data_IF_198862921383
#
_entry.id   IF_198862921383
#
_cell.length_a   1.000
_cell.length_b   1.000
_cell.length_c   1.000
_cell.angle_alpha   90.00
_cell.angle_beta   90.00
_cell.angle_gamma   90.00
#
_symmetry.space_group_name_H-M   'P 1'
#
loop_
_entity.id
_entity.type
_entity.pdbx_description
1 polymer ?
#
# COMPACT_ATOMS: atom_id res chain seq x y z
N UNK A 1 -1.74 21.80 8.21
CA UNK A 1 -1.18 22.28 9.85
C UNK A 1 -0.89 21.13 10.62
N UNK A 2 -0.19 22.10 11.14
CA UNK A 2 0.69 22.15 12.37
C UNK A 2 1.21 23.18 12.84
N UNK A 3 0.24 23.52 14.05
CA UNK A 3 0.30 24.27 15.06
C UNK A 3 1.02 23.77 16.32
N UNK A 4 1.52 24.62 16.31
CA UNK A 4 2.63 24.93 17.77
C UNK A 4 2.68 26.05 18.39
N UNK A 5 2.05 26.98 19.33
CA UNK A 5 1.17 27.50 20.17
C UNK A 5 2.08 28.23 21.30
N UNK A 6 2.37 29.51 20.84
CA UNK A 6 2.16 30.04 23.16
C UNK A 6 2.15 31.70 22.65
N UNK A 7 1.47 31.80 24.08
CA UNK A 7 0.53 32.86 23.81
C UNK A 7 0.91 34.62 23.30
N UNK A 8 -0.65 35.16 22.78
CA UNK A 8 -1.10 36.33 22.90
C UNK A 8 0.18 37.87 23.13
N UNK A 9 -0.19 39.02 22.62
CA UNK A 9 -1.20 39.86 22.67
C UNK A 9 -1.79 41.14 20.87
N UNK A 10 -2.63 41.05 20.46
CA UNK A 10 -3.37 41.95 19.89
C UNK A 10 -3.23 42.53 18.66
N UNK A 11 -3.76 41.73 17.69
CA UNK A 11 -4.56 43.34 16.73
C UNK A 11 -5.31 42.99 15.60
N UNK A 12 -5.67 44.02 15.00
CA UNK A 12 -6.43 44.38 14.05
C UNK A 12 -6.59 43.45 12.48
N UNK A 13 -8.04 43.33 11.98
CA UNK A 13 -8.20 42.77 10.58
C UNK A 13 -8.61 43.98 9.76
N UNK A 14 -8.32 44.14 8.05
CA UNK A 14 -8.98 44.92 7.39
C UNK A 14 -9.35 43.32 6.15
N UNK A 15 -10.19 43.48 5.72
CA UNK A 15 -10.33 43.01 4.49
C UNK A 15 -10.81 44.18 3.39
N UNK A 16 -10.20 43.72 2.24
CA UNK A 16 -9.85 44.54 1.10
C UNK A 16 -9.86 43.26 0.04
N UNK A 17 -10.85 43.69 -1.19
CA UNK A 17 -11.23 42.83 -2.46
C UNK A 17 -10.34 43.74 -3.21
N UNK A 18 -9.72 42.63 -4.52
CA UNK A 18 -9.11 42.56 -5.63
C UNK A 18 -9.17 44.02 -6.29
N UNK A 19 -9.86 45.05 -6.08
CA UNK A 19 -10.17 46.07 -6.80
C UNK A 19 -9.96 47.53 -5.35
N UNK A 20 -9.41 47.70 -4.73
CA UNK A 20 -9.08 48.48 -3.69
C UNK A 20 -9.61 49.28 -3.24
N UNK A 21 -11.17 49.48 -3.48
CA UNK A 21 -12.25 49.71 -2.78
C UNK A 21 -12.73 49.84 -1.36
N UNK A 22 -12.74 50.62 -0.22
CA UNK A 22 -13.28 50.30 1.21
C UNK A 22 -14.62 50.59 1.14
N UNK A 23 -15.28 49.54 1.63
CA UNK A 23 -16.76 50.47 2.60
C UNK A 23 -16.96 49.78 4.07
N UNK A 24 -17.01 50.39 4.92
CA UNK A 24 -17.86 50.44 6.15
C UNK A 24 -17.56 49.16 7.41
N UNK A 25 -17.23 49.48 8.30
CA UNK A 25 -17.22 49.23 9.97
C UNK A 25 -18.40 48.47 10.32
N UNK A 26 -18.76 47.20 10.43
CA UNK A 26 -19.41 46.69 11.54
C UNK A 26 -18.90 46.49 12.90
N UNK A 27 -19.15 46.65 13.51
CA UNK A 27 -19.06 45.92 15.45
C UNK A 27 -19.76 45.91 15.26
N UNK A 28 -19.26 43.99 16.03
CA UNK A 28 -19.69 43.49 16.52
C UNK A 28 -18.99 42.28 17.62
N UNK A 29 -19.07 42.80 18.83
CA UNK A 29 -18.16 42.44 19.98
C UNK A 29 -18.85 40.16 20.02
N UNK A 30 -17.57 39.61 19.63
CA UNK A 30 -17.42 38.39 20.36
C UNK A 30 -16.20 37.85 20.33
N UNK A 31 -15.85 37.43 21.36
CA UNK A 31 -14.54 36.88 22.00
C UNK A 31 -13.45 36.24 20.78
N UNK A 32 -12.05 36.74 20.91
CA UNK A 32 -10.94 36.28 20.51
C UNK A 32 -10.52 34.99 19.38
N UNK A 33 -10.50 35.25 18.09
CA UNK A 33 -10.00 34.28 17.21
C UNK A 33 -8.43 35.01 16.86
N UNK A 34 -7.45 34.09 16.90
CA UNK A 34 -6.31 33.95 16.68
C UNK A 34 -5.57 34.39 15.03
N UNK A 35 -5.73 35.13 14.51
CA UNK A 35 -5.17 35.40 12.89
C UNK A 35 -4.72 34.41 12.29
N UNK A 36 -4.82 33.52 11.23
CA UNK A 36 -4.37 32.45 10.37
C UNK A 36 -3.95 33.21 9.39
N UNK A 37 -2.58 33.37 8.95
CA UNK A 37 -1.82 33.28 8.01
C UNK A 37 -1.85 32.47 7.15
N UNK A 38 -2.56 32.56 5.78
CA UNK A 38 -2.81 31.54 5.03
C UNK A 38 -1.59 31.52 3.84
N UNK A 39 -0.27 30.56 4.18
CA UNK A 39 0.35 30.55 3.16
C UNK A 39 -0.50 29.30 2.12
N UNK A 40 -0.58 29.90 1.07
CA UNK A 40 -0.90 28.83 -0.10
C UNK A 40 0.16 28.69 -1.03
N UNK A 41 0.68 27.63 -0.45
CA UNK A 41 1.77 26.71 -1.56
C UNK A 41 0.92 25.68 -2.90
N UNK A 42 1.23 25.82 -3.83
CA UNK A 42 0.75 24.81 -4.36
C UNK A 42 1.21 23.50 -4.25
N UNK A 43 0.67 22.56 -5.07
CA UNK A 43 0.90 21.34 -4.55
C UNK A 43 1.93 20.72 -5.21
N UNK A 44 2.78 21.76 -6.42
CA UNK A 44 3.51 21.32 -6.91
C UNK A 44 5.08 22.19 -6.10
N UNK A 45 5.24 22.12 -5.49
CA UNK A 45 6.34 22.63 -4.41
C UNK A 45 6.51 21.67 -3.22
N UNK A 46 5.70 20.90 -2.83
CA UNK A 46 5.37 20.06 -2.26
C UNK A 46 6.91 18.93 -2.73
N UNK A 47 7.77 18.46 -2.12
CA UNK A 47 8.68 18.02 -2.02
C UNK A 47 8.76 17.00 -0.96
N UNK A 48 9.43 15.59 -0.98
CA UNK A 48 9.59 14.64 -0.16
C UNK A 48 11.09 15.22 0.91
N UNK A 49 11.93 15.69 -0.02
CA UNK A 49 12.91 16.47 0.30
C UNK A 49 12.79 17.87 1.31
N UNK A 50 12.00 18.41 1.11
CA UNK A 50 11.53 19.80 1.61
C UNK A 50 10.18 19.47 2.99
N UNK A 51 9.67 18.48 3.03
CA UNK A 51 9.01 18.07 4.18
C UNK A 51 10.06 17.25 5.20
N UNK A 52 10.91 16.90 5.07
CA UNK A 52 11.84 16.44 5.88
C UNK A 52 13.58 17.31 6.07
N UNK A 53 14.02 17.82 5.25
CA UNK A 53 15.05 18.81 5.48
C UNK A 53 14.38 20.35 6.82
N UNK A 54 12.81 20.26 6.57
CA UNK A 54 12.50 21.41 7.69
C UNK A 54 12.39 20.73 9.14
N UNK A 55 13.05 21.89 9.66
CA UNK A 55 12.54 21.66 11.38
C UNK A 55 11.87 21.09 11.83
N UNK A 56 10.22 20.85 10.95
CA UNK A 56 9.61 20.29 11.51
C UNK A 56 9.28 18.21 11.25
N UNK A 57 10.81 17.92 10.63
CA UNK A 57 11.26 16.84 10.15
C UNK A 57 11.08 15.75 11.87
N UNK A 58 12.20 17.02 12.94
CA UNK A 58 12.36 16.54 14.35
C UNK A 58 11.06 15.86 14.99
N UNK A 59 10.19 16.81 14.56
CA UNK A 59 8.60 16.80 15.33
C UNK A 59 8.15 15.34 14.58
N UNK A 60 8.31 15.18 13.65
CA UNK A 60 7.59 14.20 13.17
C UNK A 60 8.47 12.60 13.45
N UNK A 61 9.19 12.76 13.83
CA UNK A 61 10.39 11.69 14.20
C UNK A 61 10.61 11.99 15.71
N UNK A 62 10.31 12.70 16.46
CA UNK A 62 10.61 12.62 18.10
C UNK A 62 9.63 11.28 18.62
N UNK A 63 10.21 10.45 19.34
CA UNK A 63 9.31 9.07 20.11
C UNK A 63 8.88 10.44 21.11
N UNK A 64 7.93 9.77 21.47
CA UNK A 64 6.90 10.33 22.76
C UNK A 64 7.03 9.17 23.88
N UNK A 65 7.99 8.95 24.52
CA UNK A 65 8.01 7.64 25.45
C UNK A 65 6.61 7.31 26.46
N UNK A 66 5.61 7.93 26.33
CA UNK A 66 4.40 8.29 27.09
C UNK A 66 3.80 6.96 26.19
N UNK A 67 3.62 5.43 26.66
CA UNK A 67 2.94 4.32 26.82
C UNK A 67 3.21 2.94 27.28
N UNK A 68 2.59 2.32 27.51
CA UNK A 68 2.66 0.93 27.74
C UNK A 68 2.48 0.05 26.27
N UNK A 69 3.41 0.09 25.56
CA UNK A 69 3.41 0.12 24.08
C UNK A 69 3.90 -1.36 23.81
N UNK A 70 3.10 -2.46 23.33
CA UNK A 70 3.16 -3.55 22.99
C UNK A 70 3.99 -3.76 21.86
N UNK A 71 4.53 -2.66 20.88
CA UNK A 71 4.68 -2.79 19.50
C UNK A 71 6.29 -2.59 19.64
N UNK A 72 7.63 -3.05 19.25
CA UNK A 72 8.53 -2.53 19.18
C UNK A 72 9.02 -2.22 18.00
N UNK A 73 9.09 -0.72 17.97
CA UNK A 73 9.07 0.28 17.07
C UNK A 73 11.04 1.02 17.17
N UNK A 74 11.48 1.19 16.20
CA UNK A 74 13.28 1.10 16.44
C UNK A 74 13.68 1.59 14.96
N UNK A 75 14.80 3.16 14.94
CA UNK A 75 15.10 3.58 13.67
C UNK A 75 15.94 2.13 13.13
N UNK A 76 15.62 1.31 11.60
CA UNK A 76 16.18 0.45 11.47
C UNK A 76 17.62 0.59 11.06
N UNK A 77 18.41 1.79 10.65
CA UNK A 77 20.00 1.95 11.21
C UNK A 77 20.55 1.49 12.56
N UNK A 78 19.62 1.13 13.50
CA UNK A 78 20.17 0.76 15.04
C UNK A 78 20.39 -0.92 15.08
N UNK A 79 19.19 -1.30 14.16
CA UNK A 79 19.31 -3.00 14.04
C UNK A 79 20.45 -3.79 14.21
N UNK A 80 21.05 -4.64 15.26
CA UNK A 80 22.21 -4.61 15.60
C UNK A 80 22.89 -6.15 14.70
N UNK A 81 21.90 -6.46 13.82
CA UNK A 81 22.01 -7.68 12.74
C UNK A 81 22.46 -6.70 11.81
N UNK A 82 22.73 -5.68 11.45
CA UNK A 82 23.23 -5.11 10.05
C UNK A 82 24.92 -5.04 9.72
N UNK A 83 25.54 -5.35 10.99
CA UNK A 83 27.03 -5.77 11.49
C UNK A 83 27.60 -7.17 10.56
N UNK A 84 26.22 -7.89 10.90
CA UNK A 84 27.01 -9.51 9.98
C UNK A 84 26.61 -9.49 8.84
N UNK A 85 26.11 -8.96 8.13
CA UNK A 85 25.70 -8.50 6.62
C UNK A 85 25.44 -7.50 5.80
N UNK A 86 26.58 -7.37 4.88
CA UNK A 86 27.02 -6.17 4.46
C UNK A 86 26.14 -5.77 3.30
N UNK A 87 25.36 -6.56 2.82
CA UNK A 87 24.40 -6.33 1.56
C UNK A 87 22.84 -6.30 2.21
N UNK A 88 22.84 -6.66 3.68
CA UNK A 88 21.64 -6.23 3.98
C UNK A 88 21.84 -4.65 4.78
N UNK A 89 23.27 -4.61 5.18
CA UNK A 89 23.61 -3.15 5.91
C UNK A 89 23.51 -1.70 4.34
N UNK A 90 24.03 -2.31 3.66
CA UNK A 90 23.99 -1.27 2.72
C UNK A 90 22.85 -1.01 2.28
N UNK A 91 21.68 -1.68 2.17
CA UNK A 91 20.37 -1.93 1.86
C UNK A 91 19.61 -0.93 2.75
N UNK A 92 19.36 -1.30 3.85
CA UNK A 92 18.84 -0.73 5.18
C UNK A 92 19.27 0.78 5.12
N UNK A 93 20.43 1.12 5.04
CA UNK A 93 21.46 2.56 5.05
C UNK A 93 20.66 3.08 3.88
N UNK A 94 20.52 2.76 2.91
CA UNK A 94 20.20 3.41 1.57
C UNK A 94 18.63 3.96 1.78
N UNK A 95 17.76 3.30 2.82
CA UNK A 95 16.66 3.33 2.63
C UNK A 95 16.45 4.70 3.67
N UNK A 96 15.97 5.90 3.24
CA UNK A 96 16.17 7.53 4.73
C UNK A 96 15.02 7.13 5.15
N UNK A 97 15.51 7.42 6.77
CA UNK A 97 14.20 6.80 7.63
C UNK A 97 13.35 6.06 8.01
N UNK A 98 14.31 4.58 7.26
CA UNK A 98 13.60 3.39 7.26
C UNK A 98 13.50 3.27 9.19
N UNK A 99 12.18 2.21 9.06
CA UNK A 99 12.23 1.69 10.83
C UNK A 99 11.59 0.37 10.75
N UNK A 100 11.99 -0.10 11.94
CA UNK A 100 11.27 -1.71 12.24
C UNK A 100 10.54 -1.32 13.08
N UNK A 101 9.43 -2.33 12.82
CA UNK A 101 8.07 -2.53 13.53
C UNK A 101 8.22 -4.16 14.20
N UNK A 102 8.42 -4.76 15.65
CA UNK A 102 8.63 -6.24 15.82
C UNK A 102 9.20 -7.05 14.81
N UNK A 103 10.30 -6.13 14.40
CA UNK A 103 11.23 -7.11 13.73
C UNK A 103 11.27 -6.27 12.12
N UNK A 104 10.15 -6.10 11.52
CA UNK A 104 9.58 -5.94 10.29
C UNK A 104 10.13 -4.80 9.60
N UNK A 105 11.09 -4.72 8.67
CA UNK A 105 11.71 -3.57 8.17
C UNK A 105 10.57 -2.82 6.99
N UNK A 106 10.46 -1.39 7.47
CA UNK A 106 9.17 -0.93 6.82
C UNK A 106 10.21 0.65 6.24
N UNK A 107 9.39 1.14 5.27
CA UNK A 107 9.64 2.06 3.95
C UNK A 107 10.05 3.71 4.95
N UNK A 108 10.74 4.12 4.48
CA UNK A 108 10.89 5.42 5.23
C UNK A 108 9.84 6.84 4.74
N UNK A 109 9.63 7.32 4.99
CA UNK A 109 8.99 8.96 5.05
C UNK A 109 7.37 8.74 4.55
N UNK A 110 7.00 7.79 4.88
CA UNK A 110 5.12 7.74 4.43
C UNK A 110 4.57 6.91 5.81
N UNK A 111 5.96 6.45 6.47
CA UNK A 111 5.29 5.69 7.49
C UNK A 111 5.68 6.37 8.90
N UNK A 112 5.24 6.03 10.40
CA UNK A 112 5.43 7.32 11.42
C UNK A 112 4.89 6.58 12.34
N UNK A 113 6.34 6.23 13.46
CA UNK A 113 6.10 5.72 14.78
C UNK A 113 4.84 5.97 15.54
N UNK A 114 4.42 7.26 15.10
CA UNK A 114 2.98 7.65 16.02
C UNK A 114 1.75 7.01 15.21
N UNK A 115 1.73 6.53 14.50
CA UNK A 115 0.86 6.12 13.30
C UNK A 115 0.75 4.21 13.92
N UNK A 116 1.93 3.82 13.64
CA UNK A 116 2.44 2.45 13.79
C UNK A 116 2.32 2.03 15.38
N UNK A 117 2.57 2.47 16.76
CA UNK A 117 2.23 2.18 18.03
C UNK A 117 0.52 1.81 18.33
N UNK A 118 -0.45 2.63 16.55
CA UNK A 118 -1.89 2.72 17.08
C UNK A 118 -2.30 1.43 16.04
N UNK A 119 -1.41 1.04 15.19
CA UNK A 119 -2.25 -0.05 14.37
C UNK A 119 -2.76 -1.21 15.27
N UNK A 120 -2.24 -1.78 15.97
CA UNK A 120 -2.86 -2.88 16.90
C UNK A 120 -4.10 -3.07 17.22
N UNK A 121 -4.50 -1.32 18.06
CA UNK A 121 -5.85 -1.07 18.29
C UNK A 121 -6.66 -0.22 17.77
N UNK A 122 -6.13 -0.24 16.04
CA UNK A 122 -7.09 0.71 15.35
C UNK A 122 -8.70 -0.08 15.43
N UNK A 123 -9.43 0.37 15.27
CA UNK A 123 -10.49 0.33 15.31
C UNK A 123 -11.34 -0.06 13.89
N UNK A 124 -11.69 -1.41 14.10
CA UNK A 124 -12.54 -2.02 12.55
C UNK A 124 -13.68 -2.18 12.85
N UNK A 125 -14.60 -1.52 11.39
CA UNK A 125 -16.06 -2.14 11.45
C UNK A 125 -16.07 -3.23 11.09
N UNK A 126 -17.54 -4.15 10.95
CA UNK A 126 -17.87 -4.98 10.52
C UNK A 126 -17.75 -5.33 9.29
N UNK A 127 -18.12 -3.81 8.49
CA UNK A 127 -18.14 -3.86 7.04
C UNK A 127 -17.38 -2.92 6.63
N UNK A 128 -16.23 -3.12 6.96
CA UNK A 128 -14.59 -2.37 6.21
C UNK A 128 -14.52 -3.88 5.20
N UNK A 129 -13.71 -3.43 4.78
CA UNK A 129 -13.03 -4.58 3.33
C UNK A 129 -11.64 -4.00 3.00
N UNK A 130 -10.48 -5.21 3.59
CA UNK A 130 -9.49 -5.05 3.83
C UNK A 130 -8.80 -5.49 2.49
N UNK A 131 -7.96 -4.57 1.51
CA UNK A 131 -6.72 -5.43 0.61
C UNK A 131 -5.38 -5.46 1.11
N UNK A 132 -5.22 -6.61 1.58
CA UNK A 132 -3.75 -6.90 1.83
C UNK A 132 -3.05 -7.39 1.09
N UNK A 133 -1.55 -7.47 0.73
CA UNK A 133 -0.90 -7.76 -0.07
C UNK A 133 -0.16 -7.49 0.44
N UNK A 134 1.32 -8.50 -0.10
CA UNK A 134 2.34 -8.06 -0.31
C UNK A 134 3.05 -7.36 -0.93
N UNK A 135 3.80 -5.77 -1.37
CA UNK A 135 4.07 -5.11 -2.17
C UNK A 135 4.07 -5.66 -3.46
N UNK A 136 3.64 -5.16 -4.64
CA UNK A 136 3.66 -5.53 -5.92
C UNK A 136 3.17 -6.81 -6.67
N UNK A 137 1.90 -7.08 -5.42
CA UNK A 137 1.31 -8.42 -5.82
C UNK A 137 -0.08 -8.10 -7.17
N UNK A 138 0.31 -6.60 -6.85
CA UNK A 138 -1.36 -6.48 -7.99
C UNK A 138 -2.27 -5.36 -6.94
N UNK A 139 -1.66 -4.38 -6.27
CA UNK A 139 -2.77 -3.90 -4.70
C UNK A 139 -3.20 -2.61 -5.93
N UNK A 140 -2.56 -1.73 -6.46
CA UNK A 140 -3.23 -0.78 -7.23
C UNK A 140 -4.18 -1.23 -8.01
N UNK A 141 -4.00 -2.30 -8.68
CA UNK A 141 -5.00 -2.91 -9.61
C UNK A 141 -6.62 -3.62 -8.90
N UNK A 142 -6.79 -3.87 -8.05
CA UNK A 142 -7.54 -4.64 -6.61
C UNK A 142 -8.17 -3.65 -6.04
N UNK A 143 -7.27 -2.60 -5.97
CA UNK A 143 -7.70 -0.77 -5.03
C UNK A 143 -8.58 -0.17 -6.29
N UNK A 144 -8.35 -0.54 -7.53
CA UNK A 144 -9.44 0.26 -8.69
C UNK A 144 -10.90 -0.85 -8.75
N UNK A 145 -10.39 -2.01 -8.87
CA UNK A 145 -11.49 -2.99 -9.11
C UNK A 145 -12.54 -2.98 -7.51
N UNK A 146 -12.13 -2.98 -6.32
CA UNK A 146 -13.04 -2.49 -5.20
C UNK A 146 -13.35 -1.32 -5.24
N UNK A 147 -12.66 -0.29 -5.82
CA UNK A 147 -13.47 1.34 -6.09
C UNK A 147 -14.38 1.52 -7.17
N UNK A 148 -14.55 0.50 -7.89
CA UNK A 148 -15.46 0.37 -9.08
C UNK A 148 -17.05 0.34 -8.43
N UNK A 149 -16.29 -1.32 -8.13
CA UNK A 149 -17.34 -2.34 -7.27
C UNK A 149 -18.55 -1.58 -6.56
N UNK A 150 -17.74 -0.78 -5.75
CA UNK A 150 -18.62 -0.10 -4.64
C UNK A 150 -19.24 1.28 -5.03
N UNK A 151 -18.43 1.64 -6.39
CA UNK A 151 -19.52 2.81 -7.05
C UNK A 151 -20.06 2.19 -8.18
N UNK A 152 -20.80 0.73 -7.91
CA UNK A 152 -21.55 0.59 -8.90
C UNK A 152 -20.84 0.26 -10.38
N UNK A 153 -20.07 0.63 -10.77
CA UNK A 153 -19.04 0.85 -11.95
C UNK A 153 -19.40 1.88 -12.54
N UNK A 154 -19.38 2.84 -11.71
CA UNK A 154 -19.75 4.35 -12.10
C UNK A 154 -18.07 4.75 -12.12
N UNK A 155 -17.55 4.86 -13.42
CA UNK A 155 -15.83 5.54 -13.71
C UNK A 155 -16.13 6.81 -13.19
N UNK A 156 -16.98 7.46 -13.57
CA UNK A 156 -16.98 9.17 -13.22
C UNK A 156 -16.65 9.35 -11.96
N UNK A 157 -17.53 8.66 -10.99
CA UNK A 157 -17.50 8.74 -9.61
C UNK A 157 -15.73 8.35 -8.99
N UNK A 158 -15.10 7.23 -9.71
CA UNK A 158 -13.60 6.76 -9.15
C UNK A 158 -12.76 7.52 -9.95
N UNK A 159 -12.84 8.89 -10.64
CA UNK A 159 -12.26 9.94 -11.50
C UNK A 159 -12.05 10.94 -10.81
N UNK A 160 -13.22 10.72 -9.70
CA UNK A 160 -12.55 12.39 -8.86
C UNK A 160 -11.57 12.15 -7.69
N UNK A 161 -11.33 11.33 -7.53
CA UNK A 161 -10.21 11.34 -6.40
C UNK A 161 -9.13 10.37 -6.92
N UNK A 162 -7.98 10.67 -6.32
CA UNK A 162 -6.61 9.67 -6.57
C UNK A 162 -6.94 8.00 -5.66
N UNK A 163 -6.12 6.55 -5.60
CA UNK A 163 -6.54 6.18 -5.50
C UNK A 163 -6.38 5.90 -4.38
N UNK A 164 -5.24 6.78 -4.01
CA UNK A 164 -4.75 7.03 -2.59
C UNK A 164 -5.62 7.41 -1.68
N UNK A 165 -7.08 8.36 -1.86
CA UNK A 165 -8.05 8.55 -1.05
C UNK A 165 -9.01 7.82 -2.11
N UNK A 166 -9.22 6.98 -2.26
CA UNK A 166 -10.10 6.02 -2.38
C UNK A 166 -10.20 4.81 -1.38
N UNK A 167 -8.85 4.27 -1.67
CA UNK A 167 -8.45 2.73 -0.65
C UNK A 167 -7.14 3.68 0.30
N UNK A 168 -7.09 4.29 1.41
CA UNK A 168 -6.44 4.58 1.80
C UNK A 168 -5.42 3.68 2.68
N UNK A 169 -4.24 3.87 2.73
CA UNK A 169 -3.56 2.30 3.50
C UNK A 169 -3.06 2.93 5.16
N UNK A 170 -3.28 1.51 5.61
CA UNK A 170 -2.95 2.03 7.38
C UNK A 170 -2.15 2.48 7.91
N UNK A 171 -0.61 2.05 7.10
CA UNK A 171 0.48 2.16 8.07
C UNK A 171 0.99 3.59 6.81
N UNK A 172 0.94 3.81 5.63
CA UNK A 172 1.33 5.06 5.05
C UNK A 172 0.34 5.97 5.54
N UNK A 173 1.01 7.65 5.71
CA UNK A 173 0.36 8.65 5.63
C UNK A 173 0.89 9.58 6.20
N UNK A 174 -0.05 10.69 6.69
CA UNK A 174 0.77 11.96 7.30
C UNK A 174 0.70 11.68 9.08
N UNK A 175 1.84 12.57 9.48
CA UNK A 175 2.26 12.04 10.64
C UNK A 175 1.37 12.33 11.80
N UNK A 176 0.33 13.21 11.37
CA UNK A 176 0.03 13.80 12.43
C UNK A 176 -2.01 13.38 11.92
N UNK A 177 -2.85 12.97 12.57
CA UNK A 177 -4.25 12.58 12.24
C UNK A 177 -4.85 11.86 10.72
N UNK A 178 -3.87 10.76 10.57
CA UNK A 178 -3.47 9.85 9.60
C UNK A 178 -4.94 8.81 10.37
N UNK A 179 -4.60 8.20 11.16
CA UNK A 179 -5.74 7.44 12.15
C UNK A 179 -7.08 7.79 12.11
N UNK A 180 -7.19 9.18 12.42
CA UNK A 180 -8.76 9.64 12.77
C UNK A 180 -8.98 10.17 11.02
N UNK A 181 -8.00 10.29 10.15
CA UNK A 181 -8.28 10.92 8.95
C UNK A 181 -8.75 9.63 7.94
N UNK A 182 -8.17 8.13 8.55
CA UNK A 182 -9.20 6.73 7.85
C UNK A 182 -10.40 5.95 9.04
N UNK A 183 -10.59 6.85 10.32
CA UNK A 183 -11.94 6.89 10.80
C UNK A 183 -12.90 7.49 10.11
N UNK A 184 -12.48 9.01 9.76
CA UNK A 184 -13.73 9.71 8.86
C UNK A 184 -14.12 9.30 7.65
N UNK A 185 -13.64 7.93 6.76
CA UNK A 185 -14.13 7.47 6.14
C UNK A 185 -15.60 7.26 6.22
N UNK A 186 -16.61 7.78 5.42
CA UNK A 186 -18.26 6.77 5.64
C UNK A 186 -18.10 4.86 5.36
N UNK A 187 -18.41 4.39 5.67
CA UNK A 187 -18.86 2.78 5.50
C UNK A 187 -19.60 2.34 4.68
N UNK A 188 -19.25 1.42 3.95
CA UNK A 188 -17.96 0.56 3.87
C UNK A 188 -16.65 1.24 3.57
N UNK A 189 -15.71 1.19 4.59
CA UNK A 189 -14.68 1.97 4.12
C UNK A 189 -13.69 0.73 3.42
N UNK A 190 -13.18 1.08 2.46
CA UNK A 190 -11.79 0.32 1.77
C UNK A 190 -10.42 0.98 2.08
N UNK A 191 -10.05 -0.52 2.87
CA UNK A 191 -8.51 -0.25 3.58
C UNK A 191 -7.69 -1.07 2.61
N UNK A 192 -6.27 -0.41 2.31
CA UNK A 192 -5.24 -1.06 2.20
C UNK A 192 -4.45 -1.62 3.13
N UNK A 193 -3.09 -2.50 2.91
CA UNK A 193 -1.76 -2.79 3.78
C UNK A 193 -1.32 -3.75 3.71
N UNK A 194 0.13 -3.11 3.68
CA UNK A 194 1.55 -3.99 3.18
C UNK A 194 1.82 -4.99 4.36
N UNK A 195 1.66 -4.74 5.90
CA UNK A 195 1.96 -5.13 6.95
C UNK A 195 1.44 -6.82 7.12
N UNK A 196 2.52 -7.66 7.13
CA UNK A 196 2.21 -8.76 8.06
C UNK A 196 1.22 -9.26 8.80
N UNK A 197 0.58 -10.36 8.93
CA UNK A 197 -0.79 -10.39 9.90
C UNK A 197 -0.33 -10.50 11.30
N UNK A 198 1.11 -10.20 11.66
CA UNK A 198 1.61 -10.14 12.82
C UNK A 198 1.80 -8.72 13.33
N UNK A 199 1.23 -7.68 12.19
CA UNK A 199 1.56 -5.96 12.25
C UNK A 199 -0.27 -5.08 11.80
N UNK A 200 -1.04 -6.43 11.40
CA UNK A 200 -2.18 -5.54 11.28
C UNK A 200 -2.64 -5.75 12.53
N UNK A 201 -4.10 -4.64 12.74
CA UNK A 201 -4.80 -4.70 13.79
C UNK A 201 -5.21 -6.04 14.02
N UNK A 202 -5.06 -5.96 15.76
CA UNK A 202 -5.76 -7.68 16.71
C UNK A 202 -6.95 -7.96 16.03
N UNK A 203 -7.87 -6.81 15.40
CA UNK A 203 -9.14 -7.18 15.17
C UNK A 203 -9.29 -7.83 13.67
N UNK A 204 -8.39 -6.84 12.85
CA UNK A 204 -8.62 -7.47 11.71
C UNK A 204 -7.98 -8.95 11.43
N UNK A 205 -6.88 -9.73 12.15
CA UNK A 205 -6.68 -11.05 12.76
C UNK A 205 -8.07 -11.60 12.94
N UNK A 206 -8.59 -11.55 13.87
CA UNK A 206 -9.65 -12.08 14.71
C UNK A 206 -11.02 -12.09 14.03
N UNK A 207 -11.06 -11.84 13.09
CA UNK A 207 -11.56 -11.94 11.59
C UNK A 207 -13.00 -10.93 11.95
N UNK A 208 -12.93 -9.96 12.00
CA UNK A 208 -14.12 -8.93 12.17
C UNK A 208 -14.68 -8.22 11.13
N UNK A 209 -13.34 -8.17 10.03
CA UNK A 209 -13.87 -7.80 8.65
C UNK A 209 -13.46 -8.89 7.35
N UNK A 210 -13.72 -8.40 6.58
CA UNK A 210 -13.43 -8.87 5.05
C UNK A 210 -12.27 -8.53 4.43
N UNK A 211 -10.90 -9.40 4.28
CA UNK A 211 -9.86 -9.70 4.09
C UNK A 211 -9.95 -9.69 2.29
N UNK A 212 -9.31 -9.43 1.30
CA UNK A 212 -8.93 -9.61 0.08
C UNK A 212 -7.56 -9.82 0.32
N UNK A 213 -6.49 -11.07 -0.09
CA UNK A 213 -5.20 -11.19 -0.27
C UNK A 213 -5.17 -11.29 -1.44
N UNK A 214 -4.29 -10.80 -2.02
CA UNK A 214 -3.55 -10.90 -3.46
C UNK A 214 -2.23 -11.53 -2.91
N UNK A 215 -1.68 -12.57 -3.61
CA UNK A 215 -0.63 -13.22 -3.92
C UNK A 215 -0.23 -13.18 -5.27
N UNK A 216 0.79 -12.91 -5.47
CA UNK A 216 1.38 -12.85 -6.97
C UNK A 216 2.61 -14.12 -7.14
N UNK A 217 3.29 -14.59 -8.01
CA UNK A 217 4.29 -15.47 -8.15
C UNK A 217 5.60 -14.89 -7.63
N UNK A 218 6.16 -15.22 -6.84
CA UNK A 218 7.85 -14.77 -6.07
C UNK A 218 8.40 -14.27 -7.03
N UNK A 219 8.88 -14.71 -8.14
CA UNK A 219 10.11 -14.54 -9.46
C UNK A 219 9.79 -13.09 -10.59
N UNK A 220 8.40 -13.16 -10.30
CA UNK A 220 7.46 -11.61 -10.95
C UNK A 220 6.82 -10.31 -9.78
N UNK A 221 6.79 -11.07 -8.75
CA UNK A 221 6.73 -9.94 -7.50
C UNK A 221 8.28 -9.44 -7.51
N UNK A 222 9.27 -10.15 -7.51
CA UNK A 222 10.77 -9.74 -6.94
C UNK A 222 11.54 -8.72 -8.64
N UNK A 223 10.74 -9.57 -9.23
CA UNK A 223 11.41 -8.06 -10.52
C UNK A 223 10.45 -6.58 -10.44
N UNK A 224 9.47 -6.99 -10.17
CA UNK A 224 8.29 -5.95 -10.44
C UNK A 224 9.08 -5.22 -8.81
N UNK A 225 9.14 -5.11 -7.77
CA UNK A 225 9.45 -4.81 -6.69
C UNK A 225 10.89 -4.21 -7.09
N UNK A 226 11.34 -4.79 -7.69
CA UNK A 226 13.38 -4.03 -8.12
C UNK A 226 13.18 -2.75 -8.52
N UNK A 227 12.12 -2.73 -9.92
CA UNK A 227 11.97 -1.73 -10.31
C UNK A 227 11.16 -0.47 -9.45
N UNK A 228 10.53 -1.45 -9.03
CA UNK A 228 9.63 -0.39 -7.67
C UNK A 228 10.33 0.21 -7.06
N UNK A 229 11.98 -0.07 -6.24
CA UNK A 229 12.35 0.33 -5.46
C UNK A 229 13.39 1.55 -6.32
N UNK A 230 14.02 0.79 -7.20
CA UNK A 230 14.50 1.57 -8.31
C UNK A 230 14.18 3.60 -8.61
N UNK A 231 12.44 3.24 -8.45
CA UNK A 231 12.10 4.00 -8.89
C UNK A 231 11.28 5.37 -7.76
N UNK A 232 11.28 4.19 -6.02
CA UNK A 232 10.82 5.24 -5.11
C UNK A 232 11.75 5.60 -4.26
N UNK A 233 11.88 7.06 -4.34
CA UNK A 233 12.53 7.97 -3.13
C UNK A 233 11.86 8.03 -2.25
N UNK A 234 11.10 7.51 -1.33
CA UNK A 234 11.05 7.03 -0.24
C UNK A 234 11.67 5.60 0.09
N UNK A 235 12.19 5.07 -0.51
CA UNK A 235 12.60 3.59 -0.72
C UNK A 235 14.34 3.95 -1.29
N UNK A 236 14.56 5.49 -0.83
CA UNK A 236 16.16 5.98 -1.58
C UNK A 236 16.63 5.78 -2.85
N UNK A 237 15.57 5.16 -3.93
CA UNK A 237 15.76 5.21 -4.86
C UNK A 237 16.63 3.91 -5.84
N UNK A 238 16.92 2.97 -5.16
CA UNK A 238 17.63 1.68 -4.79
C UNK A 238 18.80 1.66 -6.18
N UNK A 239 19.64 1.75 -6.00
CA UNK A 239 20.31 1.95 -6.97
C UNK A 239 21.63 0.40 -7.28
N UNK A 240 21.37 -0.72 -6.08
CA UNK A 240 22.46 -1.78 -6.47
C UNK A 240 21.88 -2.58 -7.30
N UNK A 241 22.65 -3.28 -7.87
CA UNK A 241 22.41 -4.74 -9.19
C UNK A 241 21.25 -5.63 -8.64
N UNK A 242 20.95 -5.81 -9.57
CA UNK A 242 19.46 -6.83 -9.41
C UNK A 242 20.02 -8.52 -9.04
N UNK A 243 21.25 -8.86 -9.22
CA UNK A 243 22.04 -9.72 -8.16
C UNK A 243 22.00 -9.58 -6.62
N UNK A 244 22.31 -8.75 -6.41
CA UNK A 244 22.31 -7.51 -4.88
C UNK A 244 20.69 -7.91 -4.47
N UNK A 245 20.02 -7.29 -5.15
CA UNK A 245 17.96 -7.59 -4.76
C UNK A 245 17.26 -8.65 -4.60
N UNK A 246 17.81 -9.18 -5.82
CA UNK A 246 17.10 -11.14 -5.94
C UNK A 246 17.66 -11.41 -4.73
N UNK A 247 19.15 -11.20 -4.24
CA UNK A 247 19.09 -12.29 -2.83
C UNK A 247 18.84 -11.58 -1.69
N UNK A 248 18.35 -10.44 -1.50
CA UNK A 248 17.81 -10.03 -0.85
C UNK A 248 16.46 -10.46 -0.14
N UNK A 249 16.14 -10.23 -1.66
CA UNK A 249 14.24 -10.95 -1.66
C UNK A 249 14.12 -12.03 -1.17
N UNK A 250 15.54 -12.72 -1.48
CA UNK A 250 15.53 -14.71 -0.70
C UNK A 250 15.79 -14.54 0.50
N UNK A 251 16.55 -13.87 1.01
CA UNK A 251 16.68 -13.78 2.91
C UNK A 251 15.24 -13.18 3.17
N UNK A 252 14.38 -12.22 2.35
CA UNK A 252 13.42 -11.68 3.23
C UNK A 252 13.73 -10.39 3.76
N UNK A 253 14.95 -9.74 3.24
CA UNK A 253 15.49 -9.00 3.86
C UNK A 253 14.95 -7.41 3.18
N UNK A 254 13.99 -7.31 2.71
CA UNK A 254 12.96 -6.10 1.93
C UNK A 254 12.18 -5.33 3.19
N UNK A 255 12.09 -4.70 2.09
CA UNK A 255 10.91 -3.62 3.17
C UNK A 255 9.88 -4.47 2.78
N UNK A 256 8.96 -4.58 3.97
CA UNK A 256 7.34 -5.67 4.30
C UNK A 256 8.21 -7.32 4.40
N UNK A 257 9.47 -7.82 4.58
CA UNK A 257 10.30 -8.76 5.54
C UNK A 257 10.03 -9.76 4.02
N UNK A 258 10.08 -10.82 4.70
CA UNK A 258 10.04 -11.91 3.50
C UNK A 258 8.36 -12.53 2.88
N UNK A 259 8.79 -12.65 1.57
CA UNK A 259 7.37 -12.83 1.09
C UNK A 259 7.01 -14.08 1.25
N UNK A 260 7.88 -14.89 1.84
CA UNK A 260 7.40 -16.53 2.32
C UNK A 260 6.46 -16.20 3.17
N UNK A 261 7.01 -15.44 4.62
CA UNK A 261 6.25 -15.41 5.59
C UNK A 261 5.19 -14.75 5.73
N UNK A 262 5.01 -13.98 4.58
CA UNK A 262 4.32 -12.58 4.37
C UNK A 262 2.89 -13.58 4.06
N UNK A 263 3.02 -14.31 2.69
CA UNK A 263 2.06 -15.17 2.09
C UNK A 263 1.65 -16.10 3.21
N UNK A 264 2.40 -16.86 3.63
CA UNK A 264 1.94 -18.19 4.44
C UNK A 264 0.81 -17.55 5.84
N UNK A 265 1.39 -16.64 6.36
CA UNK A 265 0.59 -15.98 7.67
C UNK A 265 -0.73 -15.84 6.89
N UNK A 266 -1.30 -15.07 5.89
CA UNK A 266 -2.74 -14.79 5.21
C UNK A 266 -2.91 -16.08 4.77
N UNK A 267 -1.95 -17.16 4.17
CA UNK A 267 -2.42 -18.08 3.60
C UNK A 267 -3.36 -19.47 4.66
N UNK A 268 -2.78 -19.11 5.91
CA UNK A 268 -3.45 -19.78 7.40
C UNK A 268 -4.11 -18.95 8.01
N UNK A 269 -4.12 -17.59 7.62
CA UNK A 269 -5.21 -16.98 7.89
C UNK A 269 -6.74 -16.97 7.63
N UNK A 270 -6.64 -17.33 6.01
CA UNK A 270 -7.55 -17.89 5.12
C UNK A 270 -8.04 -19.43 5.32
N UNK A 271 -7.04 -20.15 5.84
CA UNK A 271 -7.64 -21.59 6.07
C UNK A 271 -8.17 -21.63 7.30
N UNK A 272 -8.18 -20.95 8.47
CA UNK A 272 -8.63 -20.51 9.51
C UNK A 272 -9.92 -19.60 9.26
N UNK A 273 -10.19 -18.53 8.61
CA UNK A 273 -11.29 -18.04 7.97
C UNK A 273 -12.23 -17.81 6.88
N UNK A 274 -12.12 -19.01 6.17
CA UNK A 274 -12.27 -18.80 4.58
C UNK A 274 -13.34 -17.78 4.12
N UNK A 275 -14.79 -17.41 5.11
CA UNK A 275 -15.72 -16.93 4.87
C UNK A 275 -15.39 -15.36 4.92
N UNK A 276 -14.23 -15.11 6.13
CA UNK A 276 -13.79 -13.59 6.29
C UNK A 276 -12.58 -13.52 5.54
N UNK A 277 -11.70 -14.10 4.76
CA UNK A 277 -10.69 -14.15 3.72
C UNK A 277 -10.81 -14.56 1.93
N UNK A 278 -10.75 -13.69 1.35
CA UNK A 278 -10.56 -14.02 0.22
C UNK A 278 -9.51 -14.18 -0.64
N UNK A 279 -8.74 -15.50 -0.54
CA UNK A 279 -7.36 -15.09 -1.05
C UNK A 279 -7.26 -15.74 -2.65
N UNK A 280 -6.87 -14.75 -3.62
CA UNK A 280 -6.70 -14.40 -4.59
C UNK A 280 -5.44 -14.66 -5.60
N UNK A 281 -5.26 -15.19 -6.92
CA UNK A 281 -3.58 -14.87 -7.34
C UNK A 281 -4.28 -13.63 -8.32
N UNK A 282 -2.34 -13.19 -8.54
CA UNK A 282 -2.57 -12.07 -9.39
C UNK A 282 -2.73 -12.62 -11.05
N UNK A 283 -2.34 -13.29 -10.59
CA UNK A 283 -2.87 -14.68 -12.23
C UNK A 283 -4.08 -14.98 -12.54
N UNK A 284 -4.92 -15.34 -11.27
CA UNK A 284 -6.31 -15.13 -11.87
C UNK A 284 -6.79 -14.37 -12.41
N UNK A 285 -6.52 -12.85 -11.50
CA UNK A 285 -6.90 -11.90 -12.25
C UNK A 285 -6.87 -11.58 -13.70
N UNK A 286 -5.50 -12.03 -14.23
CA UNK A 286 -4.67 -11.74 -15.39
C UNK A 286 -5.40 -12.58 -16.44
N UNK A 287 -5.94 -13.57 -16.20
CA UNK A 287 -6.40 -14.94 -17.22
C UNK A 287 -7.90 -14.33 -17.53
N UNK A 288 -8.60 -13.87 -15.98
CA UNK A 288 -10.02 -13.70 -16.26
C UNK A 288 -10.92 -12.91 -15.35
N UNK A 289 -9.88 -11.89 -15.80
CA UNK A 289 -10.75 -10.59 -14.82
C UNK A 289 -12.19 -10.83 -14.59
N UNK A 290 -13.10 -10.35 -15.89
CA UNK A 290 -14.35 -10.71 -15.58
C UNK A 290 -15.15 -11.78 -14.61
N UNK A 291 -14.66 -13.29 -14.51
CA UNK A 291 -14.97 -13.87 -13.58
C UNK A 291 -14.37 -13.27 -12.12
N UNK A 292 -13.42 -12.98 -11.82
CA UNK A 292 -12.42 -12.91 -10.70
C UNK A 292 -13.34 -11.57 -9.79
N UNK A 293 -13.77 -10.33 -10.61
CA UNK A 293 -14.83 -9.35 -10.16
C UNK A 293 -15.95 -9.83 -9.65
N UNK A 294 -16.53 -10.64 -10.53
CA UNK A 294 -17.65 -11.39 -9.74
C UNK A 294 -17.21 -12.56 -8.54
N UNK A 295 -16.45 -13.47 -8.02
CA UNK A 295 -16.25 -13.67 -6.89
C UNK A 295 -15.81 -12.74 -5.77
N UNK A 296 -15.20 -11.82 -6.30
CA UNK A 296 -14.85 -10.69 -5.56
C UNK A 296 -15.99 -10.19 -4.68
N UNK A 297 -17.25 -9.51 -6.09
CA UNK A 297 -18.58 -8.88 -5.56
C UNK A 297 -19.46 -9.84 -4.63
N UNK A 298 -19.30 -11.05 -5.19
CA UNK A 298 -20.05 -12.04 -4.18
C UNK A 298 -19.39 -12.24 -2.81
N UNK A 299 -18.01 -12.09 -2.39
CA UNK A 299 -17.65 -12.25 -1.39
C UNK A 299 -17.65 -10.72 -0.32
N UNK A 300 -17.44 -9.91 -1.12
CA UNK A 300 -17.75 -8.64 0.11
C UNK A 300 -19.24 -8.69 -0.07
N UNK A 301 -20.31 -9.33 -1.01
CA UNK A 301 -21.58 -8.85 -0.58
C UNK A 301 -22.46 -7.58 -1.05
N UNK A 302 -21.35 -7.46 -2.34
CA UNK A 302 -21.86 -5.95 -3.00
C UNK A 302 -22.06 -6.52 -4.40
N UNK A 303 -23.13 -7.27 -5.28
CA UNK A 303 -23.67 -8.20 -6.11
C UNK A 303 -23.80 -6.97 -7.62
N UNK A 304 -23.15 -7.29 -8.38
CA UNK A 304 -23.31 -6.41 -9.84
C UNK A 304 -23.64 -7.09 -10.84
N UNK A 305 -24.90 -6.12 -11.58
CA UNK A 305 -25.34 -6.57 -13.18
C UNK A 305 -23.78 -7.01 -13.82
N UNK A 306 -24.16 -8.11 -14.98
CA UNK A 306 -23.41 -8.36 -16.17
C UNK A 306 -22.84 -7.11 -16.60
N UNK A 307 -23.38 -6.26 -17.04
CA UNK A 307 -23.25 -5.04 -17.71
C UNK A 307 -22.26 -3.99 -16.69
N UNK A 308 -22.67 -3.45 -15.66
CA UNK A 308 -21.59 -3.48 -14.51
C UNK A 308 -20.65 -4.05 -14.36
N UNK A 309 -20.39 -5.42 -14.25
CA UNK A 309 -19.18 -6.28 -14.45
C UNK A 309 -18.56 -6.09 -15.81
N UNK A 310 -19.21 -5.84 -16.42
CA UNK A 310 -18.21 -5.97 -18.23
C UNK A 310 -17.33 -4.18 -18.03
N UNK A 311 -18.28 -3.44 -17.97
CA UNK A 311 -17.69 -1.85 -17.61
C UNK A 311 -16.49 -1.94 -16.90
N UNK A 312 -16.29 -2.55 -15.54
CA UNK A 312 -15.28 -2.26 -14.84
C UNK A 312 -14.03 -3.22 -15.20
N UNK A 313 -14.44 -4.79 -16.18
CA UNK A 313 -13.75 -5.59 -16.85
C UNK A 313 -12.58 -4.62 -18.08
N UNK A 314 -13.19 -3.78 -18.65
CA UNK A 314 -13.01 -3.63 -19.43
C UNK A 314 -12.29 -2.00 -19.27
N UNK A 315 -12.31 -1.02 -17.83
CA UNK A 315 -11.67 -0.04 -17.83
C UNK A 315 -10.20 -0.39 -16.52
N UNK A 316 -10.58 -2.20 -15.92
CA UNK A 316 -9.06 -2.31 -15.27
C UNK A 316 -8.39 -2.97 -16.02
N UNK A 317 -8.51 -2.97 -17.85
CA UNK A 317 -7.54 -3.43 -18.57
C UNK A 317 -6.03 -2.42 -18.21
N UNK A 318 -4.60 -3.34 -18.36
CA UNK A 318 -3.37 -2.92 -17.91
C UNK A 318 -3.41 -1.26 -18.48
N UNK A 319 -3.94 -1.44 -19.81
CA UNK A 319 -3.15 -0.11 -21.14
C UNK A 319 -4.40 0.85 -20.50
N UNK A 320 -5.79 0.83 -20.03
CA UNK A 320 -6.51 1.71 -19.88
C UNK A 320 -5.91 2.43 -18.00
N UNK A 321 -6.01 1.19 -17.11
CA UNK A 321 -4.90 2.09 -15.99
C UNK A 321 -3.72 2.77 -15.91
N UNK A 322 -2.85 1.92 -17.15
CA UNK A 322 -1.72 2.79 -17.68
C UNK A 322 -1.60 4.57 -17.65
N UNK A 323 -2.78 4.78 -18.79
CA UNK A 323 -3.40 6.18 -18.95
C UNK A 323 -4.12 7.00 -18.29
N UNK A 324 -4.82 6.04 -17.09
CA UNK A 324 -5.43 6.58 -16.14
C UNK A 324 -5.09 7.43 -14.74
N UNK A 325 -4.88 8.93 -15.23
CA UNK A 325 -4.10 9.53 -14.10
C UNK A 325 -4.36 9.50 -12.20
N UNK A 326 -5.63 9.04 -12.58
CA UNK A 326 -6.20 8.21 -10.77
C UNK A 326 -5.31 7.42 -10.42
N UNK A 327 -4.94 6.97 -11.17
CA UNK A 327 -4.13 5.41 -10.81
C UNK A 327 -2.88 5.00 -10.91
N UNK A 328 -2.32 5.77 -11.88
CA UNK A 328 -0.94 5.54 -12.86
C UNK A 328 -0.22 6.14 -11.85
N UNK A 329 -0.30 6.82 -10.62
CA UNK A 329 0.87 7.66 -9.83
C UNK A 329 1.44 8.85 -10.86
N UNK A 330 1.18 9.17 -11.80
CA UNK A 330 1.76 10.08 -12.05
C UNK A 330 1.77 11.62 -11.95
N UNK A 331 0.56 11.92 -11.58
CA UNK A 331 0.38 13.36 -10.70
C UNK A 331 0.09 13.38 -9.54
N UNK A 332 1.08 13.52 -8.57
CA UNK A 332 0.69 13.28 -6.91
C UNK A 332 1.12 14.77 -6.19
N UNK A 333 0.19 14.91 -5.03
CA UNK A 333 0.49 15.67 -4.20
C UNK A 333 1.51 15.84 -3.89
N UNK A 334 2.49 15.26 -3.87
CA UNK A 334 3.77 14.97 -3.26
C UNK A 334 5.07 14.69 -4.36
N UNK A 335 5.38 15.47 -5.50
CA UNK A 335 6.04 16.09 -6.45
C UNK A 335 7.33 14.39 -7.16
N UNK A 336 7.68 14.25 -5.68
CA UNK A 336 9.02 13.63 -5.79
C UNK A 336 9.10 12.27 -5.10
N UNK A 337 7.75 11.34 -4.60
CA UNK A 337 7.52 9.90 -4.55
C UNK A 337 8.15 9.34 -5.50
N UNK A 338 7.87 9.40 -6.69
CA UNK A 338 8.45 8.11 -8.01
C UNK A 338 9.63 9.31 -8.71
N UNK A 339 10.24 8.99 -8.99
CA UNK A 339 11.51 8.90 -9.97
C UNK A 339 11.35 8.35 -11.06
N UNK A 340 9.69 8.75 -12.13
CA UNK A 340 9.60 7.93 -13.36
C UNK A 340 10.59 8.23 -14.88
N UNK A 341 11.42 9.24 -14.29
CA UNK A 341 12.22 9.00 -15.78
C UNK A 341 12.50 8.16 -16.43
N UNK A 342 13.13 7.11 -15.43
CA UNK A 342 13.72 5.85 -16.47
C UNK A 342 12.37 4.63 -16.28
N UNK A 343 11.68 4.34 -15.78
CA UNK A 343 10.79 3.57 -15.77
C UNK A 343 9.32 3.96 -15.40
N UNK A 344 8.09 3.62 -15.47
CA UNK A 344 6.84 3.99 -15.18
C UNK A 344 5.87 2.69 -14.47
N UNK A 345 5.33 3.72 -13.24
CA UNK A 345 5.16 2.66 -12.15
C UNK A 345 4.19 1.70 -12.50
N UNK A 346 3.19 1.96 -13.60
CA UNK A 346 2.67 0.63 -14.49
C UNK A 346 3.29 0.48 -15.22
N UNK A 347 4.47 -0.64 -15.24
CA UNK A 347 5.68 -1.43 -16.10
C UNK A 347 5.23 -2.04 -17.02
N UNK A 348 4.62 -3.64 -16.81
CA UNK A 348 4.30 -4.33 -18.13
C UNK A 348 3.02 -4.81 -17.69
N UNK A 349 2.43 -4.91 -16.62
CA UNK A 349 1.32 -5.67 -15.92
C UNK A 349 0.98 -6.95 -16.54
N UNK A 350 1.85 -8.19 -16.80
CA UNK A 350 2.26 -9.44 -17.15
C UNK A 350 2.29 -10.79 -16.62
N UNK A 351 2.31 -12.05 -16.96
CA UNK A 351 2.89 -12.94 -15.91
C UNK A 351 3.52 -13.34 -16.87
N UNK A 352 5.12 -13.98 -15.84
CA UNK A 352 6.26 -14.43 -16.94
C UNK A 352 7.55 -13.62 -17.24
N UNK A 353 7.29 -12.18 -16.95
CA UNK A 353 8.52 -11.49 -16.90
C UNK A 353 9.99 -11.50 -16.19
N UNK A 354 9.73 -12.68 -14.96
CA UNK A 354 10.85 -13.00 -14.55
C UNK A 354 11.83 -13.85 -15.65
N UNK A 355 11.05 -13.95 -16.28
CA UNK A 355 12.06 -15.01 -17.37
C UNK A 355 13.39 -14.06 -18.23
N UNK A 356 12.72 -12.88 -18.38
CA UNK A 356 13.61 -11.44 -19.15
C UNK A 356 14.57 -10.94 -17.72
N UNK A 357 14.97 -11.57 -16.89
CA UNK A 357 15.59 -11.00 -15.64
C UNK A 357 16.01 -12.01 -14.77
N UNK A 358 16.19 -13.13 -14.51
CA UNK A 358 16.30 -14.20 -13.71
C UNK A 358 17.54 -14.76 -14.65
N UNK A 359 19.02 -15.09 -14.51
CA UNK A 359 19.76 -16.12 -14.98
C UNK A 359 18.87 -17.66 -14.16
N UNK A 360 19.93 -18.07 -15.30
CA UNK A 360 19.10 -19.96 -15.22
C UNK A 360 19.42 -20.31 -13.26
N UNK A 361 20.84 -20.16 -13.07
CA UNK A 361 20.88 -20.33 -11.63
C UNK A 361 19.89 -19.42 -10.53
N UNK A 362 19.95 -18.21 -10.68
CA UNK A 362 18.59 -17.58 -9.55
C UNK A 362 17.47 -18.06 -10.18
N UNK A 363 17.26 -18.66 -11.15
CA UNK A 363 15.79 -19.37 -11.42
C UNK A 363 15.52 -20.38 -10.25
N UNK A 364 17.04 -21.50 -10.88
CA UNK A 364 16.85 -22.75 -10.15
C UNK A 364 17.37 -22.37 -8.12
N UNK A 365 17.75 -21.55 -7.91
CA UNK A 365 18.05 -21.21 -6.37
C UNK A 365 17.08 -20.66 -6.15
N UNK A 366 16.22 -19.72 -6.21
CA UNK A 366 14.54 -19.24 -6.10
C UNK A 366 13.79 -20.87 -5.99
N UNK A 367 13.54 -21.49 -6.90
CA UNK A 367 12.89 -22.76 -6.89
C UNK A 367 13.27 -23.49 -5.64
N UNK A 368 14.40 -23.76 -5.27
CA UNK A 368 15.09 -24.44 -4.20
C UNK A 368 14.39 -23.61 -2.73
N UNK A 369 14.13 -22.64 -3.03
CA UNK A 369 13.64 -21.93 -1.66
C UNK A 369 12.60 -21.94 -1.32
N UNK A 370 11.64 -21.71 -2.86
CA UNK A 370 10.07 -21.56 -2.56
C UNK A 370 9.44 -22.72 -2.79
N UNK A 371 10.23 -23.85 -3.74
CA UNK A 371 8.98 -24.77 -3.84
C UNK A 371 8.63 -25.39 -2.75
N UNK A 372 9.81 -25.90 -2.21
CA UNK A 372 9.48 -27.09 -0.39
C UNK A 372 8.66 -26.32 0.26
N UNK A 373 8.72 -24.87 0.40
CA UNK A 373 7.82 -24.30 1.49
C UNK A 373 6.32 -24.02 0.51
N UNK A 374 6.05 -23.81 -1.02
CA UNK A 374 4.93 -23.46 -1.69
C UNK A 374 4.12 -24.73 -1.04
N UNK A 375 4.75 -26.40 -1.49
CA UNK A 375 4.61 -27.66 -1.43
C UNK A 375 4.03 -27.89 0.19
N UNK A 376 4.76 -27.50 1.27
CA UNK A 376 4.10 -27.80 2.51
C UNK A 376 2.84 -26.81 2.53
N UNK A 377 2.77 -25.71 2.18
CA UNK A 377 1.31 -25.28 2.78
C UNK A 377 0.48 -25.83 1.48
N UNK A 378 0.75 -26.29 0.68
CA UNK A 378 -0.55 -27.27 -0.24
C UNK A 378 -0.83 -25.63 -1.15
N UNK A 379 -0.47 -24.28 -1.32
CA UNK A 379 -0.80 -23.34 -2.15
C UNK A 379 -0.10 -23.07 -3.62
N UNK A 380 -0.86 -23.38 -4.32
CA UNK A 380 -0.96 -23.64 -5.75
C UNK A 380 -0.45 -22.02 -6.62
N UNK A 381 0.70 -21.79 -7.09
CA UNK A 381 1.41 -20.66 -7.20
C UNK A 381 1.90 -21.26 -8.86
N UNK A 382 1.55 -19.92 -9.65
CA UNK A 382 1.74 -20.48 -11.77
C UNK A 382 2.26 -19.37 -11.37
N UNK A 383 3.36 -19.75 -12.30
CA UNK A 383 4.87 -19.13 -12.95
C UNK A 383 4.34 -18.03 -14.28
N UNK A 384 3.92 -19.09 -14.70
CA UNK A 384 3.58 -18.82 -16.63
C UNK A 384 2.10 -18.62 -17.03
N UNK A 385 2.01 -18.01 -17.93
CA UNK A 385 0.46 -17.30 -18.32
C UNK A 385 -0.24 -18.21 -18.92
N UNK A 386 0.36 -19.43 -20.03
CA UNK A 386 -0.36 -21.02 -20.82
C UNK A 386 -0.97 -21.93 -19.45
N UNK A 387 0.11 -22.06 -18.69
CA UNK A 387 -0.44 -22.36 -16.95
C UNK A 387 -1.76 -22.17 -16.57
N UNK A 388 -1.70 -20.69 -16.22
CA UNK A 388 -2.69 -19.97 -15.32
C UNK A 388 -4.00 -20.44 -16.47
N UNK A 389 -4.05 -20.02 -17.76
CA UNK A 389 -5.16 -20.16 -18.94
C UNK A 389 -5.44 -21.87 -18.73
N UNK A 390 -4.60 -22.91 -18.28
CA UNK A 390 -4.79 -23.94 -18.57
C UNK A 390 -6.02 -24.63 -17.29
N UNK A 391 -5.22 -24.28 -16.45
CA UNK A 391 -6.17 -24.30 -14.90
C UNK A 391 -7.08 -23.74 -15.13
N UNK A 392 -7.33 -22.45 -15.31
CA UNK A 392 -8.57 -21.06 -15.24
C UNK A 392 -9.53 -22.19 -16.11
N UNK A 393 -9.24 -22.34 -17.04
CA UNK A 393 -10.15 -23.10 -18.09
C UNK A 393 -10.74 -24.21 -17.55
N UNK A 394 -9.90 -24.94 -16.91
CA UNK A 394 -10.23 -26.46 -16.25
C UNK A 394 -11.12 -26.16 -14.82
N UNK A 395 -10.80 -25.02 -13.93
CA UNK A 395 -10.90 -25.48 -12.73
C UNK A 395 -11.97 -23.90 -12.21
N UNK A 396 -11.70 -23.00 -12.55
CA UNK A 396 -12.52 -21.84 -12.61
C UNK A 396 -11.96 -21.09 -11.89
N UNK A 397 -10.46 -21.54 -11.03
CA UNK A 397 -9.68 -20.89 -9.95
C UNK A 397 -8.34 -21.43 -10.19
N UNK A 398 -7.26 -20.47 -9.68
CA UNK A 398 -5.81 -21.54 -9.76
C UNK A 398 -6.10 -21.55 -7.81
N UNK A 399 -6.33 -20.93 -6.85
CA UNK A 399 -6.57 -21.03 -5.50
C UNK A 399 -7.89 -21.72 -5.58
N UNK A 400 -7.59 -23.03 -4.98
CA UNK A 400 -8.96 -23.52 -4.71
C UNK A 400 -9.21 -24.13 -3.50
N UNK A 401 -10.61 -23.69 -2.96
CA UNK A 401 -11.00 -24.25 -1.96
C UNK A 401 -10.84 -25.83 -1.50
N UNK A 402 -9.86 -26.32 -1.27
CA UNK A 402 -10.08 -27.84 -1.83
C UNK A 402 -10.98 -28.47 -0.41
N UNK A 403 -11.47 -29.66 -0.63
CA UNK A 403 -11.60 -30.99 0.16
C UNK A 403 -10.07 -31.75 -0.67
N UNK A 404 -8.96 -32.41 0.44
CA UNK A 404 -8.11 -32.72 0.32
C UNK A 404 -8.86 -34.00 -0.06
N UNK A 405 -9.22 -34.76 -1.00
CA UNK A 405 -8.84 -36.44 -1.60
C UNK A 405 -9.69 -36.96 -2.67
N UNK A 406 -7.94 -36.97 -3.67
CA UNK A 406 -8.29 -37.43 -5.08
C UNK A 406 -7.15 -38.76 -4.58
#
# INVERSE_FOLDING_TARGET
MITIDHNEHQCSTKIIDDDHRSIQKISTNYTTKTPSFLIIMPSKFLTLKFLYQSPISVLLTKDSKNGKDNCEIRKAKNDPNLKNDELLSKYVLSIPKAMRMNGLLLQGYLVYPKVLRRIENFEIRNDDIWLCTYPKSGTTWTEEILSLIFANGDIDACSKKIIAERVPHLEIGKPFGHLKWLRSFRSPRLLATHLNVENIPGQLRQGKAKIIYVVRNPKDNAVSYYHHHRISTFLGNYSGTWDDFVELFAKGHLVYGSWLDHVRGFWELYQQNPDSVLFVSYEELKVDLKRMIGIICDFVGHPLTEKQIDRITLHCTFEKMRNNKMVNREELPVADLFDMSKTKFMRKGIIGDWRNNFTAEQSQRFDQIFEPELKQMQLPIVYDHDDAEKIMNKYGRIIRQQPINE
#
